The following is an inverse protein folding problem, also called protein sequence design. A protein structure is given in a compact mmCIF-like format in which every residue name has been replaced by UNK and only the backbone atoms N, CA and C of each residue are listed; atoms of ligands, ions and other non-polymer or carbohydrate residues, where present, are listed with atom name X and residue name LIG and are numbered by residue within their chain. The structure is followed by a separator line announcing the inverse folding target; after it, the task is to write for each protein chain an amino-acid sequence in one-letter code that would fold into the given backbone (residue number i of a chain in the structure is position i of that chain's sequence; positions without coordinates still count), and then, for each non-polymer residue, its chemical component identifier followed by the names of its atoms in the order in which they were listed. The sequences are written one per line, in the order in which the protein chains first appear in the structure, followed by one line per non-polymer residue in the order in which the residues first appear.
data_IF_227395222927
#
_entry.id   IF_227395222927
#
_cell.length_a   1.000
_cell.length_b   1.000
_cell.length_c   1.000
_cell.angle_alpha   90.00
_cell.angle_beta   90.00
_cell.angle_gamma   90.00
#
_symmetry.space_group_name_H-M   'P 1'
#
loop_
_entity.id
_entity.type
_entity.pdbx_description
1 polymer ?
#
# COMPACT_ATOMS: atom_id res chain seq x y z
N UNK A 1 -12.66 18.09 -4.94
CA UNK A 1 -14.07 18.37 -4.80
C UNK A 1 -14.46 17.29 -4.75
N UNK A 2 -14.46 16.02 -5.77
CA UNK A 2 -14.60 14.97 -5.58
C UNK A 2 -15.12 14.09 -4.47
N UNK A 3 -13.99 13.75 -3.60
CA UNK A 3 -14.11 13.04 -2.20
C UNK A 3 -15.22 13.91 -1.04
N UNK A 4 -15.60 12.84 -0.70
CA UNK A 4 -17.19 12.99 0.38
C UNK A 4 -18.06 12.27 0.22
N UNK A 5 -18.50 12.15 2.03
CA UNK A 5 -19.84 11.48 1.87
C UNK A 5 -20.73 10.95 0.81
N UNK A 6 -21.04 9.68 0.49
CA UNK A 6 -21.82 9.39 -0.15
C UNK A 6 -21.19 9.55 -1.71
N UNK A 7 -19.97 10.05 -1.89
CA UNK A 7 -19.12 9.71 -3.27
C UNK A 7 -19.05 8.56 -3.67
N UNK A 8 -19.01 7.93 -5.11
CA UNK A 8 -18.44 6.70 -5.35
C UNK A 8 -17.33 6.70 -5.47
N UNK A 9 -16.52 5.68 -5.29
CA UNK A 9 -14.76 5.49 -5.07
C UNK A 9 -14.28 5.44 -6.66
N UNK A 10 -14.97 5.15 -7.72
CA UNK A 10 -15.06 5.03 -8.93
C UNK A 10 -14.71 6.43 -9.82
N UNK A 11 -15.83 7.25 -8.90
CA UNK A 11 -16.06 8.78 -9.65
C UNK A 11 -14.96 9.77 -9.38
N UNK A 12 -14.51 9.50 -8.18
CA UNK A 12 -13.41 10.14 -7.98
C UNK A 12 -11.27 9.39 -8.68
N UNK A 13 -12.15 8.08 -9.05
CA UNK A 13 -10.66 7.86 -9.59
C UNK A 13 -11.10 8.13 -11.19
N UNK A 14 -12.50 8.27 -11.70
CA UNK A 14 -12.79 9.34 -13.31
C UNK A 14 -11.76 10.32 -13.34
N UNK A 15 -11.70 11.26 -12.32
CA UNK A 15 -11.82 12.81 -11.97
C UNK A 15 -10.23 12.51 -11.61
N UNK A 16 -9.78 11.89 -10.92
CA UNK A 16 -7.78 12.04 -10.88
C UNK A 16 -7.43 11.60 -12.58
N UNK A 17 -8.09 10.82 -13.20
CA UNK A 17 -7.44 10.65 -14.46
C UNK A 17 -7.30 11.71 -15.48
N UNK A 18 -8.95 11.88 -15.57
CA UNK A 18 -8.79 13.07 -16.54
C UNK A 18 -7.76 14.65 -16.39
N UNK A 19 -8.12 14.49 -14.99
CA UNK A 19 -6.97 15.83 -14.35
C UNK A 19 -5.25 15.26 -14.77
N UNK A 20 -5.28 14.14 -14.42
CA UNK A 20 -4.00 13.77 -14.86
C UNK A 20 -3.24 13.81 -16.30
N UNK A 21 -4.60 13.05 -16.97
CA UNK A 21 -4.09 12.69 -18.18
C UNK A 21 -4.16 13.77 -19.57
N UNK A 22 -4.80 14.99 -18.81
CA UNK A 22 -4.98 16.60 -19.60
C UNK A 22 -3.52 16.55 -19.70
N UNK A 23 -2.44 16.31 -18.78
CA UNK A 23 -0.98 16.68 -18.37
C UNK A 23 0.18 16.56 -19.75
N UNK A 24 0.99 17.11 -20.18
CA UNK A 24 2.07 16.49 -21.19
C UNK A 24 3.89 17.33 -20.07
N UNK A 25 4.37 16.13 -20.08
CA UNK A 25 5.84 16.63 -19.74
C UNK A 25 6.79 16.64 -20.70
N UNK A 26 7.97 17.52 -20.69
CA UNK A 26 9.60 17.12 -21.57
C UNK A 26 10.43 17.11 -20.54
N UNK A 27 11.26 16.14 -21.16
CA UNK A 27 12.11 15.50 -19.90
C UNK A 27 12.78 15.20 -21.49
N UNK A 28 14.08 15.33 -21.38
CA UNK A 28 15.58 15.17 -22.15
C UNK A 28 14.94 15.12 -23.69
N UNK A 29 14.15 16.33 -23.90
CA UNK A 29 13.78 16.59 -25.29
C UNK A 29 12.70 15.50 -26.00
N UNK A 30 12.16 14.35 -24.93
CA UNK A 30 10.72 13.91 -25.10
C UNK A 30 9.79 14.08 -24.77
N UNK A 31 8.75 14.24 -25.37
CA UNK A 31 7.24 14.82 -24.51
C UNK A 31 6.91 13.40 -24.82
N UNK A 32 6.02 13.20 -22.96
CA UNK A 32 5.41 12.29 -22.77
C UNK A 32 3.89 12.77 -22.00
N UNK A 33 2.86 12.34 -22.54
CA UNK A 33 1.76 12.15 -22.02
C UNK A 33 1.81 11.64 -20.31
N UNK A 34 0.99 12.29 -19.40
CA UNK A 34 1.55 11.41 -17.99
C UNK A 34 0.40 10.73 -18.06
N UNK A 35 0.26 9.36 -17.20
CA UNK A 35 -0.19 8.10 -17.40
C UNK A 35 -0.39 8.58 -15.60
N UNK A 36 -1.72 8.14 -15.03
CA UNK A 36 -2.13 7.36 -13.92
C UNK A 36 -1.48 5.88 -13.93
N UNK A 37 -0.53 5.89 -12.36
CA UNK A 37 -0.22 4.41 -12.24
C UNK A 37 -1.52 3.84 -11.77
N UNK A 38 -2.37 2.54 -12.36
CA UNK A 38 -3.58 2.35 -12.63
C UNK A 38 -3.65 1.24 -11.39
N UNK A 39 -2.30 0.36 -11.34
CA UNK A 39 -2.55 -0.37 -10.33
C UNK A 39 -2.08 0.09 -9.02
N UNK A 40 -1.95 1.56 -8.42
CA UNK A 40 -2.08 2.02 -7.10
C UNK A 40 -3.24 2.41 -7.26
N UNK A 41 -3.46 2.91 -5.79
CA UNK A 41 -4.50 3.50 -5.06
C UNK A 41 -4.36 4.17 -3.55
N UNK A 42 -5.11 5.26 -3.58
CA UNK A 42 -5.33 6.11 -2.23
C UNK A 42 -6.00 4.19 -1.63
N UNK A 43 -6.63 4.67 0.06
CA UNK A 43 -7.17 3.70 0.89
C UNK A 43 -7.75 4.75 1.77
N UNK A 44 -8.74 3.84 2.62
CA UNK A 44 -9.25 4.02 3.68
C UNK A 44 -8.50 3.87 5.04
N UNK A 45 -8.11 4.72 6.21
CA UNK A 45 -7.31 4.30 7.14
C UNK A 45 -8.30 3.91 8.38
N UNK A 46 -7.67 2.98 9.19
CA UNK A 46 -8.27 2.51 10.55
C UNK A 46 -7.37 2.91 11.97
N UNK A 47 -7.84 3.56 12.89
CA UNK A 47 -7.21 2.82 14.15
C UNK A 47 -5.91 2.10 13.59
N UNK A 48 -4.67 1.75 13.68
CA UNK A 48 -3.37 1.26 13.91
C UNK A 48 -3.57 -0.20 12.55
N UNK A 49 -4.54 0.60 11.27
CA UNK A 49 -4.28 -0.02 10.29
C UNK A 49 -4.20 0.79 9.08
N UNK A 50 -3.41 0.75 8.52
CA UNK A 50 -3.11 1.80 7.74
C UNK A 50 -3.79 1.43 6.19
N UNK A 51 -4.20 0.18 6.15
CA UNK A 51 -5.37 -0.25 4.80
C UNK A 51 -6.13 -0.82 5.06
N UNK A 52 -7.52 0.23 5.48
CA UNK A 52 -9.24 -0.18 5.95
C UNK A 52 -9.93 -0.72 5.37
N UNK A 53 -9.51 -2.04 4.34
CA UNK A 53 -10.14 -2.18 3.64
C UNK A 53 -11.38 -1.87 1.85
N UNK A 54 -11.45 -0.03 1.54
CA UNK A 54 -11.63 0.31 0.67
C UNK A 54 -10.30 0.90 0.10
N UNK A 55 -10.59 0.91 -1.10
CA UNK A 55 -9.04 1.31 -1.91
C UNK A 55 -10.17 2.64 -2.68
N UNK A 56 -9.36 4.12 -3.01
CA UNK A 56 -9.50 4.62 -3.88
C UNK A 56 -8.77 4.67 -5.34
N UNK A 57 -9.26 4.23 -6.16
CA UNK A 57 -8.83 4.22 -7.31
C UNK A 57 -8.44 5.65 -8.31
N UNK A 58 -7.76 5.71 -9.01
CA UNK A 58 -6.95 6.96 -9.94
C UNK A 58 -7.41 6.57 -11.58
N UNK A 59 -7.77 5.98 -11.85
CA UNK A 59 -8.05 5.66 -13.00
C UNK A 59 -10.20 5.75 -12.95
N UNK A 60 -10.50 5.58 -14.04
CA UNK A 60 -11.64 5.23 -13.96
C UNK A 60 -12.04 4.02 -14.03
N UNK A 61 -13.14 3.73 -14.08
CA UNK A 61 -13.70 2.09 -13.40
C UNK A 61 -13.81 2.02 -12.34
N UNK A 62 -14.11 0.74 -11.95
CA UNK A 62 -13.75 0.14 -10.35
C UNK A 62 -15.50 -0.18 -9.90
N UNK A 63 -15.12 -0.16 -8.25
CA UNK A 63 -16.33 -0.01 -7.68
C UNK A 63 -17.56 0.91 -7.47
N UNK A 64 -18.18 1.18 -7.34
CA UNK A 64 -19.60 1.79 -6.89
C UNK A 64 -19.62 2.22 -5.77
N UNK A 65 -18.63 1.74 -4.48
CA UNK A 65 -18.14 1.50 -3.43
C UNK A 65 -18.64 3.50 -3.16
N UNK A 66 -18.88 3.46 -2.08
CA UNK A 66 -19.24 5.16 -1.51
C UNK A 66 -18.26 5.12 -0.43
N UNK A 67 -17.73 6.47 -0.02
CA UNK A 67 -17.20 6.67 0.92
C UNK A 67 -18.18 7.22 2.09
N UNK A 68 -17.95 6.82 3.50
CA UNK A 68 -19.15 7.42 4.49
C UNK A 68 -18.51 7.83 5.49
N UNK A 69 -19.82 9.02 6.18
CA UNK A 69 -19.16 9.46 7.46
C UNK A 69 -18.26 8.99 8.42
N UNK A 70 -17.55 9.74 8.82
CA UNK A 70 -16.23 9.30 9.59
C UNK A 70 -15.00 8.64 9.19
N UNK A 71 -15.30 8.42 7.95
CA UNK A 71 -14.21 7.35 7.34
C UNK A 71 -12.57 8.48 7.45
N UNK A 72 -11.90 7.85 7.46
CA UNK A 72 -10.52 8.67 6.89
C UNK A 72 -9.88 7.96 5.68
N UNK A 73 -9.08 8.80 4.71
CA UNK A 73 -8.52 8.58 3.70
C UNK A 73 -7.14 8.94 3.26
N UNK A 74 -6.03 8.08 3.13
CA UNK A 74 -5.16 8.36 2.29
C UNK A 74 -5.84 8.61 0.64
N UNK A 75 -5.30 9.99 0.05
CA UNK A 75 -5.73 10.27 -1.22
C UNK A 75 -4.62 10.49 -1.78
N UNK A 76 -3.57 9.48 -2.29
CA UNK A 76 -2.39 9.43 -3.01
C UNK A 76 -2.46 9.19 -4.73
N UNK A 77 -2.09 10.49 -5.28
CA UNK A 77 -1.89 9.76 -6.89
C UNK A 77 -0.64 9.29 -7.69
N UNK A 78 -0.33 9.37 -8.43
CA UNK A 78 1.25 8.62 -9.35
C UNK A 78 0.91 9.08 -10.59
N UNK A 79 1.62 10.00 -11.02
CA UNK A 79 1.82 10.06 -12.32
C UNK A 79 3.26 9.49 -13.08
N UNK A 80 3.18 8.86 -13.89
CA UNK A 80 3.96 8.06 -14.28
C UNK A 80 4.39 8.61 -16.09
N UNK A 81 5.75 8.69 -16.66
CA UNK A 81 6.14 8.21 -17.98
C UNK A 81 6.09 7.46 -18.42
N UNK A 82 6.19 6.22 -17.67
CA UNK A 82 6.08 4.80 -18.19
C UNK A 82 5.25 4.61 -18.83
N UNK A 83 4.84 3.12 -18.33
CA UNK A 83 3.46 2.28 -18.23
C UNK A 83 2.39 2.36 -17.63
N UNK A 84 2.08 3.37 -16.74
CA UNK A 84 1.31 3.58 -15.98
C UNK A 84 0.87 2.53 -15.17
N UNK A 85 2.05 1.61 -14.82
CA UNK A 85 1.77 0.35 -14.22
C UNK A 85 3.38 -0.16 -13.50
N UNK A 86 3.32 -0.52 -12.16
CA UNK A 86 4.21 -1.37 -11.46
C UNK A 86 4.50 -2.27 -11.07
N UNK A 87 5.24 -2.85 -10.70
CA UNK A 87 5.56 -4.28 -10.72
C UNK A 87 6.67 -3.95 -9.46
N UNK A 88 6.61 -5.44 -8.77
CA UNK A 88 7.59 -5.38 -7.89
C UNK A 88 9.22 -5.71 -8.69
N UNK A 89 9.96 -4.91 -7.78
CA UNK A 89 11.67 -4.69 -8.65
C UNK A 89 12.49 -4.77 -7.05
N UNK A 90 13.51 -4.95 -7.12
CA UNK A 90 14.44 -4.72 -6.04
C UNK A 90 14.27 -5.45 -4.40
N UNK A 91 14.29 -5.27 -3.44
CA UNK A 91 15.09 -5.67 -2.04
C UNK A 91 13.40 -5.30 -1.30
N UNK A 92 12.80 -5.98 -0.40
CA UNK A 92 11.61 -5.82 0.32
C UNK A 92 12.25 -5.17 1.60
N UNK A 93 11.87 -4.15 2.16
CA UNK A 93 12.35 -3.20 2.72
C UNK A 93 11.25 -2.76 4.50
N UNK A 94 10.10 -3.53 3.71
CA UNK A 94 8.41 -2.85 4.18
C UNK A 94 7.84 -3.88 4.91
N UNK A 95 7.43 -3.96 6.58
CA UNK A 95 6.30 -5.35 6.72
C UNK A 95 5.52 -4.90 7.53
N UNK A 96 4.46 -5.51 7.44
CA UNK A 96 3.14 -5.07 8.66
C UNK A 96 3.10 -6.62 9.13
N UNK A 97 2.24 -6.59 10.49
CA UNK A 97 1.56 -7.59 10.81
C UNK A 97 -0.01 -7.59 9.87
N UNK A 98 -0.54 -8.73 9.35
CA UNK A 98 -1.76 -9.22 8.85
C UNK A 98 -2.64 -8.60 10.40
N UNK A 99 -3.66 -7.66 9.86
CA UNK A 99 -4.81 -7.32 10.60
C UNK A 99 -5.27 -8.45 11.55
N UNK A 100 -6.01 -8.74 10.65
CA UNK A 100 -6.84 -10.30 10.81
C UNK A 100 -6.60 -11.55 11.54
N UNK A 101 -5.17 -11.65 11.59
CA UNK A 101 -4.70 -13.05 11.76
C UNK A 101 -4.47 -12.76 13.26
N UNK A 102 -5.52 -13.91 13.66
CA UNK A 102 -5.42 -14.32 14.88
C UNK A 102 -4.56 -15.54 15.87
N UNK A 103 -4.43 -16.14 16.35
CA UNK A 103 -2.96 -16.41 16.96
C UNK A 103 -2.75 -17.70 15.99
N UNK A 104 -1.39 -17.65 15.79
CA UNK A 104 -0.88 -18.68 14.61
C UNK A 104 0.19 -19.44 16.03
N UNK A 105 0.31 -21.15 16.33
CA UNK A 105 1.04 -21.63 16.40
C UNK A 105 2.57 -21.71 15.89
N UNK A 106 3.96 -20.68 16.84
CA UNK A 106 4.71 -21.14 15.86
C UNK A 106 5.86 -22.35 17.00
N UNK A 107 6.50 -22.77 15.81
CA UNK A 107 7.34 -23.86 16.19
C UNK A 107 9.05 -23.57 16.25
N UNK A 108 9.26 -21.94 15.66
CA UNK A 108 10.69 -21.80 15.52
C UNK A 108 10.69 -20.65 16.88
N UNK A 109 11.46 -21.07 17.72
CA UNK A 109 11.65 -20.73 18.92
C UNK A 109 12.02 -18.73 18.63
N UNK A 110 13.18 -18.57 17.46
CA UNK A 110 13.00 -17.24 17.02
C UNK A 110 12.33 -16.81 16.65
N UNK A 111 11.35 -17.43 15.79
CA UNK A 111 10.27 -16.83 15.38
C UNK A 111 9.22 -16.14 16.10
N UNK A 112 8.98 -17.08 17.46
CA UNK A 112 7.97 -16.47 18.17
C UNK A 112 8.62 -15.19 19.43
N UNK A 113 9.79 -15.32 18.85
CA UNK A 113 10.54 -14.40 20.09
C UNK A 113 10.65 -12.86 19.19
N UNK A 114 10.71 -12.89 18.02
CA UNK A 114 10.58 -12.26 17.14
C UNK A 114 9.19 -11.50 16.92
N UNK A 115 8.35 -12.48 16.50
CA UNK A 115 6.80 -11.78 16.55
C UNK A 115 6.12 -10.83 17.90
N UNK A 116 7.31 -11.36 19.45
CA UNK A 116 6.72 -10.72 20.15
C UNK A 116 7.37 -9.56 19.97
N UNK A 117 8.54 -9.12 19.58
CA UNK A 117 9.13 -8.19 19.58
C UNK A 117 8.23 -7.08 18.56
N UNK A 118 8.06 -7.74 17.78
CA UNK A 118 6.84 -7.36 16.99
C UNK A 118 5.63 -6.73 17.28
N UNK A 119 5.45 -7.35 17.81
CA UNK A 119 3.52 -7.32 18.73
C UNK A 119 3.89 -6.08 20.00
N UNK A 120 4.96 -5.93 20.51
CA UNK A 120 5.23 -5.11 21.85
C UNK A 120 5.76 -3.32 21.06
N UNK A 121 6.39 -3.39 20.08
CA UNK A 121 6.90 -2.28 19.25
C UNK A 121 5.96 -1.78 18.34
N UNK A 122 5.23 -2.53 17.36
CA UNK A 122 4.52 -1.95 16.31
C UNK A 122 3.01 -2.18 16.04
N UNK A 123 2.86 -3.58 16.68
CA UNK A 123 1.62 -4.01 16.92
C UNK A 123 1.19 -4.52 15.29
N UNK A 124 0.15 -3.47 15.01
CA UNK A 124 -0.56 -4.24 13.78
C UNK A 124 -0.05 -2.89 12.21
N UNK A 125 0.66 -1.75 13.08
CA UNK A 125 1.73 -0.84 12.40
C UNK A 125 2.77 -1.25 11.79
N UNK A 126 3.31 -0.68 10.51
CA UNK A 126 3.84 -1.04 9.84
C UNK A 126 5.27 -0.90 10.21
N UNK A 127 6.06 -1.49 9.86
CA UNK A 127 7.91 -1.56 9.79
C UNK A 127 8.71 -1.80 8.83
N UNK A 128 10.14 -1.58 9.34
CA UNK A 128 11.37 -1.99 8.57
C UNK A 128 12.28 -2.56 9.08
N UNK A 129 13.52 -3.48 8.11
CA UNK A 129 14.44 -4.41 8.78
C UNK A 129 15.14 -3.01 9.61
N UNK A 130 15.10 -2.12 9.19
CA UNK A 130 16.15 -0.73 10.13
C UNK A 130 15.89 -0.06 11.43
N UNK A 131 14.05 -0.30 11.52
CA UNK A 131 13.71 -0.59 12.80
C UNK A 131 13.74 -1.87 13.78
N UNK A 132 13.86 -2.74 13.25
CA UNK A 132 14.33 -3.69 14.03
C UNK A 132 15.37 -3.97 14.42
N UNK A 133 16.74 -3.55 13.67
CA UNK A 133 17.89 -3.45 13.72
C UNK A 133 18.05 -2.35 14.93
N UNK A 134 17.60 -1.19 15.04
CA UNK A 134 17.24 0.19 16.09
C UNK A 134 17.24 -0.59 17.12
N UNK A 135 15.95 -1.45 17.55
CA UNK A 135 15.57 -1.98 18.58
C UNK A 135 16.49 -3.13 19.14
N UNK A 136 17.62 -3.23 18.51
CA UNK A 136 18.62 -4.35 19.04
C UNK A 136 18.17 -6.10 18.41
N UNK A 137 17.41 -6.17 17.67
CA UNK A 137 16.77 -7.09 16.95
C UNK A 137 18.35 -7.35 15.72
N UNK A 138 18.87 -8.60 16.23
CA UNK A 138 20.00 -9.36 15.09
C UNK A 138 19.27 -10.64 14.68
N UNK A 139 20.19 -10.92 13.53
CA UNK A 139 20.09 -12.67 12.62
C UNK A 139 19.00 -12.71 12.75
N UNK A 140 17.58 -11.63 12.46
CA UNK A 140 16.47 -12.14 12.20
C UNK A 140 15.61 -12.60 10.84
N UNK A 141 16.21 -12.11 9.78
CA UNK A 141 15.64 -12.59 8.50
C UNK A 141 15.35 -13.84 8.60
N UNK A 142 15.87 -14.83 8.99
CA UNK A 142 14.99 -15.68 8.57
C UNK A 142 13.83 -16.46 9.73
N UNK A 143 13.81 -15.82 10.58
CA UNK A 143 12.42 -15.42 11.49
C UNK A 143 11.32 -15.01 10.99
N UNK A 144 12.07 -13.45 10.42
CA UNK A 144 11.01 -12.54 9.36
C UNK A 144 10.61 -13.47 8.34
N UNK A 145 11.13 -14.23 7.84
CA UNK A 145 10.34 -15.41 6.69
C UNK A 145 9.87 -16.01 7.14
N UNK A 146 10.23 -16.86 7.99
CA UNK A 146 9.55 -17.82 8.91
C UNK A 146 7.97 -17.05 9.17
N UNK A 147 7.52 -16.04 9.71
CA UNK A 147 6.49 -15.53 9.99
C UNK A 147 5.76 -14.83 8.60
N UNK A 148 6.43 -14.60 7.80
CA UNK A 148 6.25 -14.28 6.67
C UNK A 148 5.25 -15.44 5.87
N UNK A 149 6.16 -16.92 6.25
CA UNK A 149 5.73 -18.05 5.44
C UNK A 149 4.76 -18.27 6.00
N UNK A 150 4.50 -18.23 7.08
CA UNK A 150 2.92 -18.57 8.20
C UNK A 150 1.63 -17.51 7.66
N UNK A 151 2.21 -16.28 7.43
CA UNK A 151 0.84 -15.49 6.80
C UNK A 151 0.99 -14.47 7.83
N UNK A 152 1.56 -14.93 8.73
CA UNK A 152 1.13 -13.71 10.47
C UNK A 152 1.71 -12.27 10.04
N UNK A 153 3.01 -12.11 9.02
CA UNK A 153 3.67 -10.82 8.85
C UNK A 153 3.36 -10.97 7.21
N UNK A 154 2.78 -9.74 6.75
CA UNK A 154 3.22 -9.70 5.30
C UNK A 154 4.05 -8.27 4.96
N UNK A 155 4.28 -8.26 3.54
CA UNK A 155 4.94 -6.91 3.31
C UNK A 155 4.09 -6.32 3.04
N UNK A 156 4.25 -4.85 3.50
CA UNK A 156 3.51 -3.78 2.83
C UNK A 156 2.85 -3.29 1.56
N UNK A 157 1.82 -3.49 0.75
CA UNK A 157 1.76 -3.49 -0.36
C UNK A 157 0.77 -2.17 -0.32
N UNK A 158 1.38 -1.15 -1.35
CA UNK A 158 0.80 0.23 -1.51
C UNK A 158 0.25 -0.28 -2.64
N UNK A 159 -1.34 -0.71 -2.51
CA UNK A 159 -2.32 -0.58 -3.74
C UNK A 159 -2.93 -2.08 -4.33
N UNK A 160 -2.48 -2.73 -3.89
CA UNK A 160 -3.08 -4.23 -4.54
C UNK A 160 -4.29 -4.94 -3.52
N UNK A 161 -5.04 -4.49 -4.32
CA UNK A 161 -6.61 -5.14 -3.75
C UNK A 161 -6.96 -5.80 -4.41
N UNK A 162 -6.28 -7.14 -5.50
CA UNK A 162 -6.99 -7.97 -6.45
C UNK A 162 -6.28 -9.60 -6.07
N UNK A 163 -5.49 -9.77 -5.02
CA UNK A 163 -5.42 -11.22 -4.88
C UNK A 163 -6.05 -11.14 -3.88
N UNK A 164 -7.16 -12.61 -3.72
CA UNK A 164 -7.65 -13.38 -3.00
C UNK A 164 -6.22 -14.32 -1.94
N UNK A 165 -6.59 -13.74 -0.88
CA UNK A 165 -5.27 -14.31 -0.20
C UNK A 165 -5.42 -16.05 0.57
N UNK A 166 -6.34 -16.43 -0.07
CA UNK A 166 -6.81 -18.00 -0.18
C UNK A 166 -5.68 -18.32 -2.04
N UNK A 167 -5.50 -17.74 -2.56
CA UNK A 167 -4.66 -17.72 -3.81
C UNK A 167 -3.24 -17.52 -3.78
N UNK A 168 -3.12 -16.42 -2.83
CA UNK A 168 -1.21 -16.44 -2.57
C UNK A 168 -1.08 -17.56 -1.47
N UNK A 169 -1.72 -17.90 -0.36
CA UNK A 169 -1.43 -19.19 0.19
C UNK A 169 -1.76 -20.51 -0.13
N UNK A 170 -2.59 -20.59 -1.60
CA UNK A 170 -2.31 -21.60 -2.27
C UNK A 170 -1.00 -22.03 -3.35
N UNK A 171 -0.75 -20.66 -3.48
CA UNK A 171 0.68 -20.74 -4.61
C UNK A 171 2.31 -21.00 -3.55
N UNK A 172 1.87 -20.30 -2.29
CA UNK A 172 2.84 -20.64 -1.52
C UNK A 172 2.99 -21.79 -0.91
N UNK A 173 2.20 -22.48 -1.01
CA UNK A 173 1.51 -24.21 -0.28
C UNK A 173 2.15 -24.73 -1.27
N UNK A 174 1.88 -24.57 -2.92
CA UNK A 174 2.15 -25.77 -3.66
C UNK A 174 3.62 -25.21 -4.30
N UNK A 175 4.65 -24.50 -3.52
CA UNK A 175 6.09 -24.07 -4.20
C UNK A 175 6.27 -23.12 -5.63
N UNK A 176 5.07 -23.12 -6.54
CA UNK A 176 5.29 -21.46 -6.99
C UNK A 176 5.54 -20.50 -6.72
N UNK A 177 5.58 -20.10 -5.70
CA UNK A 177 6.62 -18.70 -4.98
C UNK A 177 7.38 -19.28 -3.95
N UNK A 178 8.66 -19.43 -4.26
CA UNK A 178 9.93 -19.23 -3.54
C UNK A 178 9.36 -18.43 -2.39
N UNK A 179 9.42 -18.04 -1.28
CA UNK A 179 9.53 -17.26 -0.15
C UNK A 179 10.81 -16.50 0.10
N UNK A 180 11.34 -16.64 -0.81
CA UNK A 180 13.08 -16.13 -1.12
C UNK A 180 13.13 -14.58 -1.41
N UNK A 181 11.98 -14.44 -2.14
CA UNK A 181 11.76 -12.90 -2.66
C UNK A 181 10.62 -12.00 -2.04
N UNK A 182 11.10 -11.32 -0.81
CA UNK A 182 9.93 -10.78 0.27
C UNK A 182 9.15 -9.15 -1.22
N UNK A 183 7.92 -8.84 -0.94
CA UNK A 183 7.38 -7.64 -2.07
C UNK A 183 8.33 -6.56 -2.10
N UNK A 184 9.07 -6.50 -3.07
CA UNK A 184 10.16 -5.37 -3.27
C UNK A 184 9.48 -4.33 -3.76
N UNK A 185 10.38 -2.74 -3.80
CA UNK A 185 9.82 -1.74 -4.40
C UNK A 185 8.82 -1.66 -5.77
N UNK A 186 8.30 -1.15 -5.36
CA UNK A 186 6.97 -0.94 -6.75
C UNK A 186 7.39 0.08 -7.90
N UNK A 187 7.61 -0.17 -8.92
CA UNK A 187 8.43 -0.22 -10.05
C UNK A 187 7.35 -0.17 -11.37
N UNK A 188 7.58 1.93 -12.20
CA UNK A 188 7.00 1.31 -13.81
C UNK A 188 8.84 0.81 -13.95
N UNK A 189 8.65 1.06 -15.78
CA UNK A 189 9.47 0.50 -16.46
C UNK A 189 10.53 0.90 -16.45
N UNK A 190 11.76 0.71 -16.42
CA UNK A 190 12.89 0.96 -16.52
C UNK A 190 13.49 2.23 -17.33
N UNK A 191 13.66 3.69 -16.40
CA UNK A 191 14.38 4.86 -17.16
C UNK A 191 12.74 5.42 -17.99
N UNK A 192 11.36 4.85 -16.77
CA UNK A 192 10.47 6.01 -16.36
C UNK A 192 10.43 6.74 -15.22
N UNK A 193 10.34 8.14 -15.56
CA UNK A 193 9.53 8.67 -13.92
C UNK A 193 8.65 8.99 -13.38
N UNK A 194 8.45 8.42 -12.06
CA UNK A 194 7.46 8.46 -11.19
C UNK A 194 6.93 9.69 -10.75
N UNK A 195 5.75 10.56 -10.16
CA UNK A 195 5.85 11.45 -8.73
C UNK A 195 4.53 10.68 -8.29
N UNK A 196 4.39 11.30 -6.85
CA UNK A 196 3.57 11.25 -6.17
C UNK A 196 2.99 12.01 -5.34
N UNK A 197 1.64 12.67 -4.82
CA UNK A 197 1.62 13.65 -3.71
C UNK A 197 0.74 12.85 -3.20
N UNK A 198 0.10 13.49 -1.83
CA UNK A 198 -0.78 12.20 -1.47
C UNK A 198 -0.95 13.40 0.45
N UNK A 199 -2.52 13.15 0.68
CA UNK A 199 -2.82 14.09 2.18
C UNK A 199 -3.87 13.04 2.64
N UNK A 200 -4.18 13.25 4.02
CA UNK A 200 -4.83 12.51 4.39
C UNK A 200 -6.25 13.30 4.76
N UNK A 201 -7.45 12.68 4.46
CA UNK A 201 -8.68 13.33 4.95
C UNK A 201 -9.55 13.17 5.55
N UNK A 202 -10.22 13.43 6.51
CA UNK A 202 -11.23 13.18 7.45
C UNK A 202 -12.63 13.58 6.94
N UNK A 203 -13.84 13.16 6.81
CA UNK A 203 -15.24 13.21 6.40
C UNK A 203 -15.64 13.18 7.77
N UNK A 204 -15.65 14.38 7.83
CA UNK A 204 -16.46 14.46 9.44
C UNK A 204 -18.08 14.78 8.73
N UNK A 205 -19.10 15.04 10.02
CA UNK A 205 -20.60 15.16 9.45
C UNK A 205 -20.66 16.16 9.39
N UNK A 206 -20.03 17.64 9.61
CA UNK A 206 -20.38 18.73 9.16
C UNK A 206 -19.55 19.27 7.79
N UNK A 207 -18.47 18.79 7.50
CA UNK A 207 -17.21 19.21 6.48
C UNK A 207 -16.46 18.13 6.75
N UNK A 208 -15.74 18.35 5.04
CA UNK A 208 -14.27 17.38 4.82
C UNK A 208 -13.50 18.52 5.58
N UNK A 209 -12.35 17.74 5.71
CA UNK A 209 -11.24 18.24 6.25
C UNK A 209 -9.64 17.24 5.96
N UNK A 210 -8.71 18.44 4.75
CA UNK A 210 -7.65 17.95 4.33
C UNK A 210 -6.62 17.60 5.78
N UNK A 211 -6.35 17.00 6.63
CA UNK A 211 -6.20 17.12 7.76
C UNK A 211 -4.21 17.22 7.46
N UNK A 212 -3.81 17.00 6.73
CA UNK A 212 -2.41 17.03 6.54
C UNK A 212 -2.21 18.22 5.85
N UNK A 213 -2.83 18.74 5.15
CA UNK A 213 -2.44 20.25 4.34
C UNK A 213 -1.90 21.25 5.35
N UNK A 214 -0.88 21.71 4.46
CA UNK A 214 0.16 22.62 5.29
C UNK A 214 0.55 23.75 4.13
N UNK A 215 1.42 24.58 4.46
CA UNK A 215 1.60 26.10 3.41
C UNK A 215 2.49 25.18 2.27
N UNK A 216 3.03 24.25 2.53
CA UNK A 216 3.79 23.99 1.06
C UNK A 216 3.55 22.89 -0.07
N UNK A 217 2.46 22.03 0.29
CA UNK A 217 1.27 21.43 -0.76
C UNK A 217 0.22 21.27 0.22
#
# INVERSE_FOLDING_TARGET
QEAGIDARLCDVGAAIQEVMESYEVEINGKVFQVKSVRNLNGHSIGPYQIHAGKSVPIVKGGEQTKMEEGEFYAIETFGSTGKGFVREDLECSHYMKNFDVGHVPLRVAKAKQLLGTINNNFGTLAFCRRYLDRIGETKYLMALKNLCDVGIVQVCEIGYHHFDANVYQDMVTHGFLTCLQPYPPLCDVRGSYVSQFEHTILLRPTCKEVISRGDDY
#
